data_IF_152402566930
#
_entry.id   IF_152402566930
#
_cell.length_a   1.000
_cell.length_b   1.000
_cell.length_c   1.000
_cell.angle_alpha   90.00
_cell.angle_beta   90.00
_cell.angle_gamma   90.00
#
_symmetry.space_group_name_H-M   'P 1'
#
loop_
_entity.id
_entity.type
_entity.pdbx_description
1 polymer ?
#
# COMPACT_ATOMS: atom_id res chain seq x y z
N UNK A 1 -3.26 7.11 11.11
CA UNK A 1 -1.78 7.18 11.23
C UNK A 1 -1.18 7.05 10.01
N UNK A 2 -0.31 8.30 9.17
CA UNK A 2 0.40 8.44 8.14
C UNK A 2 1.72 8.20 8.85
N UNK A 3 2.35 6.97 7.81
CA UNK A 3 3.83 6.86 7.71
C UNK A 3 4.63 6.81 6.48
N UNK A 4 5.92 6.44 6.68
CA UNK A 4 6.80 6.75 5.35
C UNK A 4 7.67 5.45 6.26
N UNK A 5 8.73 5.86 5.99
CA UNK A 5 10.35 4.97 6.82
C UNK A 5 9.91 4.96 8.17
N UNK A 6 9.27 6.04 8.59
CA UNK A 6 8.86 5.80 10.32
C UNK A 6 7.52 6.63 10.54
N UNK A 7 7.04 6.55 11.49
CA UNK A 7 5.95 7.34 11.96
C UNK A 7 6.15 8.64 11.49
N UNK A 8 4.91 9.10 10.88
CA UNK A 8 5.33 10.53 10.64
C UNK A 8 3.77 11.39 11.10
N UNK A 9 2.62 11.10 11.21
CA UNK A 9 1.98 11.70 12.17
C UNK A 9 0.87 10.87 12.66
N UNK A 10 0.47 10.87 13.68
CA UNK A 10 -0.37 10.20 14.38
C UNK A 10 -1.93 11.73 14.98
N UNK A 11 -2.89 10.99 13.96
CA UNK A 11 -4.35 11.69 14.63
C UNK A 11 -4.96 11.11 15.35
N UNK A 12 -5.37 11.54 16.65
CA UNK A 12 -6.10 10.71 17.46
C UNK A 12 -7.76 10.65 16.95
N UNK A 13 -8.39 9.51 17.16
CA UNK A 13 -9.48 9.37 16.61
C UNK A 13 -10.49 9.67 17.45
N UNK A 14 -11.41 10.53 17.03
CA UNK A 14 -12.36 11.18 17.31
C UNK A 14 -13.97 11.05 16.14
N UNK A 15 -15.09 11.10 16.69
CA UNK A 15 -16.24 11.03 15.92
C UNK A 15 -16.32 12.51 15.59
N UNK A 16 -17.65 12.65 14.34
CA UNK A 16 -17.81 13.56 13.54
C UNK A 16 -17.49 14.09 12.03
N UNK A 17 -18.34 14.66 11.59
CA UNK A 17 -17.86 14.73 9.98
C UNK A 17 -16.55 16.28 9.89
N UNK A 18 -16.45 16.49 11.20
CA UNK A 18 -15.52 17.81 11.04
C UNK A 18 -14.22 16.98 11.14
N UNK A 19 -14.24 16.10 12.18
CA UNK A 19 -12.79 15.28 12.49
C UNK A 19 -12.60 14.07 11.03
N UNK A 20 -13.30 13.92 10.48
CA UNK A 20 -13.34 12.84 8.76
C UNK A 20 -12.88 13.95 7.85
N UNK A 21 -13.50 15.49 7.86
CA UNK A 21 -12.40 16.91 6.95
C UNK A 21 -11.24 17.18 7.22
N UNK A 22 -10.99 16.96 8.41
CA UNK A 22 -9.62 17.46 9.16
C UNK A 22 -8.46 16.15 8.76
N UNK A 23 -8.99 15.05 8.54
CA UNK A 23 -8.18 13.63 8.68
C UNK A 23 -7.62 13.97 6.60
N UNK A 24 -9.14 13.77 5.64
CA UNK A 24 -8.58 14.18 4.61
C UNK A 24 -8.05 15.62 4.10
N UNK A 25 -8.13 16.49 4.75
CA UNK A 25 -7.16 18.24 4.67
C UNK A 25 -5.56 17.23 5.02
N UNK A 26 -5.55 17.16 6.14
CA UNK A 26 -4.13 16.56 6.76
C UNK A 26 -3.76 15.26 5.58
N UNK A 27 -4.43 14.75 4.66
CA UNK A 27 -4.22 13.95 4.44
C UNK A 27 -3.55 14.32 2.42
N UNK A 28 -4.10 15.65 2.15
CA UNK A 28 -4.10 16.08 1.01
C UNK A 28 -2.51 16.96 1.30
N UNK A 29 -2.26 17.47 2.50
CA UNK A 29 -1.33 18.60 2.80
C UNK A 29 -0.09 17.77 3.11
N UNK A 30 -0.19 16.30 3.50
CA UNK A 30 0.95 15.92 3.97
C UNK A 30 2.34 15.68 2.99
N UNK A 31 3.23 15.76 3.34
CA UNK A 31 4.25 15.96 2.11
C UNK A 31 5.21 14.92 3.34
N UNK A 32 5.52 13.50 3.07
CA UNK A 32 6.59 12.69 3.31
C UNK A 32 8.27 13.69 3.66
N UNK A 33 9.01 13.71 4.98
CA UNK A 33 10.44 13.64 4.94
C UNK A 33 10.72 12.73 3.98
N UNK A 34 10.66 11.80 3.66
CA UNK A 34 11.44 10.60 3.43
C UNK A 34 10.48 9.64 2.22
N UNK A 35 11.14 9.18 1.08
CA UNK A 35 9.67 8.45 0.06
C UNK A 35 9.96 6.99 0.40
N UNK A 36 10.83 6.61 1.15
CA UNK A 36 10.92 5.17 1.55
C UNK A 36 9.75 5.01 2.51
N UNK A 37 9.62 3.59 2.46
CA UNK A 37 8.20 2.91 3.15
C UNK A 37 8.61 1.99 4.13
N UNK A 38 8.00 1.67 5.57
CA UNK A 38 8.58 0.53 6.33
C UNK A 38 7.05 0.31 6.97
N UNK A 39 6.23 -0.39 6.64
CA UNK A 39 5.06 -1.20 6.73
C UNK A 39 5.36 -1.86 8.01
N UNK A 40 6.75 -2.45 8.49
CA UNK A 40 6.16 -3.32 9.58
C UNK A 40 6.33 -2.60 10.80
N UNK A 41 7.20 -1.02 10.45
CA UNK A 41 7.31 -0.05 11.85
C UNK A 41 5.94 0.39 11.86
N UNK A 42 5.16 0.70 10.84
CA UNK A 42 3.78 1.22 10.94
C UNK A 42 2.85 -0.16 11.55
N UNK A 43 2.87 -0.99 11.60
CA UNK A 43 1.98 -2.34 12.14
C UNK A 43 2.48 -2.38 13.29
N UNK A 44 4.37 -1.81 13.46
CA UNK A 44 4.51 -2.24 15.05
C UNK A 44 3.59 -0.90 15.72
N UNK A 45 3.98 -0.04 15.35
CA UNK A 45 3.10 1.30 16.44
C UNK A 45 1.89 0.96 16.51
N UNK A 46 1.19 0.82 15.72
CA UNK A 46 -0.56 0.26 16.13
C UNK A 46 -0.33 -0.60 16.88
N UNK A 47 0.31 -1.82 16.92
CA UNK A 47 0.26 -2.83 17.81
C UNK A 47 0.49 -2.22 19.02
N UNK A 48 1.62 -1.29 19.47
CA UNK A 48 1.72 -0.82 20.76
C UNK A 48 1.23 0.39 21.29
N UNK A 49 0.97 1.46 20.40
CA UNK A 49 0.01 2.33 20.73
C UNK A 49 -1.24 2.06 21.09
N UNK A 50 -2.07 1.26 20.26
CA UNK A 50 -3.63 0.78 20.46
C UNK A 50 -3.68 -0.40 21.56
N UNK A 51 -4.04 -0.34 22.25
CA UNK A 51 -4.46 -1.58 23.40
C UNK A 51 -5.34 -2.31 23.20
N UNK A 52 -6.52 -1.86 22.73
CA UNK A 52 -7.91 -2.36 22.06
C UNK A 52 -8.02 -2.65 21.35
N UNK A 53 -8.96 -3.98 21.02
CA UNK A 53 -8.70 -4.37 20.07
C UNK A 53 -9.49 -3.47 18.69
N UNK A 54 -9.39 -3.69 17.50
CA UNK A 54 -9.86 -2.56 16.88
C UNK A 54 -9.43 -3.38 15.57
N UNK A 55 -10.77 -2.67 14.14
CA UNK A 55 -10.21 -2.92 12.92
C UNK A 55 -9.11 -2.13 12.01
N UNK A 56 -8.68 -2.40 11.56
CA UNK A 56 -7.14 -1.55 11.37
C UNK A 56 -7.40 -1.68 9.71
N UNK A 57 -7.47 -0.64 9.00
CA UNK A 57 -7.05 -0.72 7.63
C UNK A 57 -5.83 -0.06 7.01
N UNK A 58 -4.73 -0.84 6.73
CA UNK A 58 -3.56 -0.71 6.28
C UNK A 58 -3.37 -0.22 4.85
N UNK A 59 -3.79 1.19 4.25
CA UNK A 59 -3.66 1.21 3.03
C UNK A 59 -2.11 1.80 2.50
N UNK A 60 -1.62 1.06 1.44
CA UNK A 60 -0.36 1.31 0.75
C UNK A 60 -0.54 0.65 -0.66
N UNK A 61 0.81 1.17 -1.17
CA UNK A 61 1.56 0.01 -2.67
C UNK A 61 1.82 -0.86 -2.08
N UNK A 62 2.35 -1.21 -1.13
CA UNK A 62 3.01 -2.21 -0.45
C UNK A 62 4.55 -2.53 -1.13
N UNK A 63 5.11 -1.19 -1.69
CA UNK A 63 6.15 -1.10 -2.20
C UNK A 63 6.85 -1.22 -0.59
N UNK A 64 7.81 -2.44 -0.61
CA UNK A 64 8.49 -2.61 0.54
C UNK A 64 9.37 -3.40 0.56
N UNK A 65 10.89 -2.84 0.57
CA UNK A 65 12.63 -3.67 0.79
C UNK A 65 12.63 -4.57 2.07
N UNK A 66 12.20 -3.86 2.78
CA UNK A 66 12.58 -4.95 4.33
C UNK A 66 11.46 -5.88 5.10
N UNK A 67 10.24 -6.40 4.23
CA UNK A 67 9.35 -6.96 4.67
C UNK A 67 8.57 -6.59 5.80
N UNK A 68 7.58 -7.25 5.93
CA UNK A 68 6.33 -6.76 7.04
C UNK A 68 5.33 -7.83 7.22
N UNK A 69 5.70 -9.17 7.23
CA UNK A 69 4.65 -10.91 7.19
C UNK A 69 4.76 -10.70 8.65
N UNK A 70 5.83 -10.65 9.49
CA UNK A 70 5.77 -10.90 10.71
C UNK A 70 5.31 -10.01 11.65
N UNK A 71 5.55 -8.57 11.72
CA UNK A 71 5.08 -7.59 12.18
C UNK A 71 3.00 -7.89 11.61
N UNK A 72 3.00 -7.91 10.56
CA UNK A 72 1.49 -8.54 10.24
C UNK A 72 0.58 -9.20 10.64
N UNK A 73 1.16 -10.53 10.81
CA UNK A 73 0.91 -11.73 12.18
C UNK A 73 0.71 -11.12 13.45
N UNK A 74 1.64 -9.85 13.32
CA UNK A 74 1.49 -10.40 14.80
C UNK A 74 0.29 -9.16 15.11
N UNK A 75 0.17 -8.14 13.95
CA UNK A 75 -0.55 -6.94 14.20
C UNK A 75 -2.26 -7.53 14.06
N UNK A 76 -2.43 -8.70 13.13
CA UNK A 76 -3.37 -9.06 13.09
C UNK A 76 -4.14 -10.25 13.82
N UNK A 77 -3.27 -10.93 14.66
CA UNK A 77 -3.52 -11.31 16.25
C UNK A 77 -4.10 -10.82 16.83
N UNK A 78 -3.63 -9.15 17.26
CA UNK A 78 -4.27 -8.60 17.93
C UNK A 78 -5.40 -7.49 17.70
N UNK A 79 -5.27 -7.29 16.44
CA UNK A 79 -6.23 -6.21 15.75
C UNK A 79 -6.94 -7.27 14.54
N UNK A 80 -7.99 -6.75 14.24
CA UNK A 80 -8.64 -6.96 12.76
C UNK A 80 -7.70 -6.45 11.63
N UNK A 81 -6.64 -7.05 11.01
CA UNK A 81 -6.11 -6.06 10.07
C UNK A 81 -6.53 -6.33 9.13
N UNK A 82 -7.07 -5.17 8.06
CA UNK A 82 -7.89 -5.62 6.34
C UNK A 82 -6.50 -4.71 5.56
N UNK A 83 -5.99 -4.87 4.27
CA UNK A 83 -4.91 -4.38 3.19
C UNK A 83 -5.64 -3.97 2.32
N UNK A 84 -5.25 -2.91 2.05
CA UNK A 84 -5.99 -2.41 1.01
C UNK A 84 -4.83 -1.48 0.11
N UNK A 85 -4.42 -2.37 -0.98
CA UNK A 85 -3.50 -1.77 -1.86
C UNK A 85 -3.54 -0.62 -2.81
N UNK A 86 -3.66 0.02 -2.79
CA UNK A 86 -3.17 1.40 -3.87
C UNK A 86 -2.55 1.53 -5.14
N UNK A 87 -2.95 1.34 -6.01
CA UNK A 87 -2.01 1.42 -7.37
C UNK A 87 -2.11 2.26 -8.44
N UNK A 88 -1.15 2.81 -9.65
CA UNK A 88 -1.85 2.97 -10.54
C UNK A 88 -1.83 2.24 -11.91
N UNK A 89 -2.29 2.19 -12.67
CA UNK A 89 -2.46 1.48 -14.00
C UNK A 89 -1.06 1.44 -14.24
N UNK A 90 -0.32 2.50 -14.54
CA UNK A 90 0.99 2.84 -15.27
C UNK A 90 2.14 2.18 -14.19
N UNK A 91 1.90 1.62 -13.17
CA UNK A 91 2.94 0.26 -12.43
C UNK A 91 2.36 -0.99 -12.93
N UNK A 92 1.47 -0.80 -13.86
CA UNK A 92 1.24 -2.82 -14.03
C UNK A 92 1.92 -2.97 -15.41
N UNK A 93 2.34 -2.05 -16.34
CA UNK A 93 2.43 -2.16 -17.56
C UNK A 93 3.51 -1.11 -18.09
N UNK A 94 4.40 -1.37 -19.11
CA UNK A 94 4.85 -0.42 -19.83
C UNK A 94 4.34 0.28 -21.09
N UNK A 95 4.37 1.71 -20.93
CA UNK A 95 3.68 1.94 -22.66
C UNK A 95 5.01 1.76 -23.48
N UNK A 96 4.69 1.39 -25.01
CA UNK A 96 5.49 1.36 -26.07
C UNK A 96 5.40 2.94 -26.51
N UNK A 97 6.69 3.52 -26.16
CA UNK A 97 6.98 4.96 -26.42
C UNK A 97 8.66 5.08 -26.50
N UNK A 98 9.31 4.28 -27.46
CA UNK A 98 10.61 4.01 -27.10
C UNK A 98 11.43 4.39 -26.21
N UNK A 99 12.55 4.83 -25.55
CA UNK A 99 13.52 5.19 -24.84
C UNK A 99 12.84 6.43 -23.89
N UNK A 100 13.02 5.64 -23.00
CA UNK A 100 12.03 6.24 -22.13
C UNK A 100 12.94 6.29 -20.52
N UNK A 101 12.65 7.48 -20.28
CA UNK A 101 13.58 7.21 -18.86
C UNK A 101 12.60 7.21 -17.47
N UNK A 102 13.26 6.17 -16.69
CA UNK A 102 12.15 5.79 -15.32
C UNK A 102 13.23 6.10 -13.81
N UNK A 103 12.26 6.85 -13.46
CA UNK A 103 12.88 7.07 -11.54
C UNK A 103 12.39 6.30 -11.18
N UNK A 104 13.12 5.22 -10.16
CA UNK A 104 13.01 4.92 -8.70
C UNK A 104 12.49 5.44 -7.82
N UNK A 105 10.93 5.37 -7.68
CA UNK A 105 10.15 6.78 -6.42
C UNK A 105 10.91 6.47 -5.28
N UNK A 106 11.77 5.23 -4.34
CA UNK A 106 12.19 5.58 -3.57
C UNK A 106 13.49 5.72 -3.08
N UNK A 107 14.27 5.60 -4.47
CA UNK A 107 15.79 5.55 -4.19
C UNK A 107 15.97 6.66 -5.13
N UNK A 108 15.40 7.53 -6.18
CA UNK A 108 15.56 8.30 -6.76
C UNK A 108 16.61 8.09 -8.35
N UNK A 109 16.74 6.54 -8.07
CA UNK A 109 17.65 6.08 -9.43
C UNK A 109 17.10 6.29 -10.29
N UNK A 110 17.68 6.89 -11.31
CA UNK A 110 16.96 7.01 -13.21
C UNK A 110 17.90 6.19 -13.93
N UNK A 111 17.70 5.74 -14.75
CA UNK A 111 18.60 4.75 -15.95
C UNK A 111 17.13 4.83 -17.12
N UNK A 112 18.11 5.07 -18.17
CA UNK A 112 17.13 4.59 -19.66
C UNK A 112 16.52 3.22 -20.02
N UNK A 113 15.13 2.73 -20.47
CA UNK A 113 14.77 1.77 -20.77
C UNK A 113 14.12 2.11 -22.12
N UNK A 114 14.81 1.30 -23.51
CA UNK A 114 13.84 0.60 -24.58
C UNK A 114 12.42 0.18 -24.36
N UNK A 115 11.42 1.02 -24.12
CA UNK A 115 10.12 0.46 -24.17
C UNK A 115 9.02 0.16 -25.48
N UNK A 116 10.34 0.28 -26.44
CA UNK A 116 9.44 -0.19 -27.98
C UNK A 116 9.91 -1.56 -28.36
N UNK A 117 10.88 -2.09 -27.17
CA UNK A 117 10.95 -3.64 -27.18
C UNK A 117 9.63 -4.38 -26.58
N UNK A 118 9.13 -5.06 -27.27
CA UNK A 118 8.53 -6.32 -26.47
C UNK A 118 8.80 -7.25 -25.54
N UNK A 119 10.42 -7.48 -25.33
CA UNK A 119 10.72 -8.52 -24.91
C UNK A 119 11.08 -7.21 -23.19
N UNK A 120 11.22 -5.71 -23.20
CA UNK A 120 11.38 -5.15 -22.23
C UNK A 120 10.53 -4.80 -21.42
N UNK A 121 9.05 -4.78 -22.27
CA UNK A 121 7.71 -5.07 -21.62
C UNK A 121 7.18 -6.20 -20.69
N UNK A 122 7.63 -7.23 -21.97
CA UNK A 122 6.94 -8.33 -21.09
C UNK A 122 7.83 -8.64 -19.55
N UNK A 123 8.78 -8.51 -19.81
CA UNK A 123 10.02 -8.61 -18.74
C UNK A 123 9.35 -7.67 -17.36
N UNK A 124 9.09 -6.68 -17.52
CA UNK A 124 8.53 -5.66 -16.26
C UNK A 124 6.87 -6.21 -15.83
N UNK A 125 6.09 -6.69 -17.17
CA UNK A 125 4.62 -7.17 -16.53
C UNK A 125 5.12 -8.56 -15.80
N UNK A 126 5.96 -9.23 -16.23
CA UNK A 126 6.18 -10.96 -15.26
C UNK A 126 6.61 -9.97 -14.21
N UNK A 127 7.71 -9.26 -13.66
CA UNK A 127 7.87 -8.71 -12.47
C UNK A 127 7.03 -7.92 -11.86
N UNK A 128 6.21 -7.46 -12.33
CA UNK A 128 4.82 -6.68 -12.11
C UNK A 128 3.73 -7.87 -11.21
N UNK A 129 3.70 -9.02 -11.98
CA UNK A 129 2.93 -10.21 -11.83
C UNK A 129 3.06 -10.84 -10.53
N UNK A 130 4.95 -11.47 -10.56
CA UNK A 130 4.96 -11.92 -9.56
C UNK A 130 5.42 -11.44 -8.48
N UNK A 131 5.39 -10.18 -8.43
CA UNK A 131 5.45 -9.38 -7.23
C UNK A 131 3.91 -9.49 -6.45
N UNK A 132 2.91 -9.36 -7.63
CA UNK A 132 1.40 -8.91 -7.14
C UNK A 132 1.12 -10.28 -6.44
N UNK A 133 1.72 -11.62 -7.06
CA UNK A 133 1.11 -12.86 -6.54
C UNK A 133 2.18 -13.28 -5.07
N UNK A 134 3.10 -12.76 -4.73
CA UNK A 134 3.92 -12.94 -3.74
C UNK A 134 3.26 -11.71 -2.46
N UNK A 135 2.96 -10.69 -2.90
CA UNK A 135 1.86 -9.56 -2.12
C UNK A 135 0.79 -10.86 -1.38
N UNK A 136 -0.14 -11.08 -2.42
CA UNK A 136 -0.84 -12.19 -2.41
C UNK A 136 -1.06 -13.31 -1.68
N UNK A 137 -0.23 -13.96 -1.63
CA UNK A 137 0.65 -14.95 -0.60
C UNK A 137 0.71 -14.72 0.00
N UNK A 138 1.43 -13.25 0.53
CA UNK A 138 1.73 -12.93 2.15
C UNK A 138 0.36 -12.70 2.92
N UNK A 139 -0.39 -11.80 2.52
CA UNK A 139 -1.99 -11.44 3.18
C UNK A 139 -2.13 -13.09 3.49
N UNK A 140 -2.56 -13.52 2.63
CA UNK A 140 -3.43 -15.57 2.67
C UNK A 140 -2.40 -15.61 3.89
N UNK A 141 -1.24 -15.88 3.80
CA UNK A 141 -0.51 -16.81 4.61
C UNK A 141 -1.16 -15.73 6.48
N UNK A 142 -0.72 -14.44 6.19
CA UNK A 142 -1.09 -14.04 7.47
C UNK A 142 -2.37 -13.92 7.56
N UNK A 143 -3.31 -14.54 7.40
CA UNK A 143 -5.11 -14.42 7.29
C UNK A 143 -5.53 -13.27 7.55
N UNK A 144 -4.77 -12.29 6.63
CA UNK A 144 -5.54 -10.82 6.35
C UNK A 144 -6.14 -10.82 5.30
N UNK A 145 -7.44 -10.49 5.53
CA UNK A 145 -8.50 -10.10 4.11
C UNK A 145 -7.75 -8.70 3.33
N UNK A 146 -7.31 -8.94 2.25
CA UNK A 146 -7.02 -7.82 1.23
C UNK A 146 -8.09 -7.39 0.14
N UNK A 147 -7.84 -5.90 -0.65
CA UNK A 147 -8.57 -6.06 -1.98
C UNK A 147 -7.39 -4.92 -2.91
N UNK A 148 -6.90 -5.03 -3.76
CA UNK A 148 -6.31 -4.10 -4.56
C UNK A 148 -7.33 -3.01 -5.43
N UNK A 149 -6.98 -1.92 -5.51
CA UNK A 149 -8.10 -0.61 -6.03
C UNK A 149 -6.95 0.18 -6.96
N UNK A 150 -7.38 -0.03 -7.97
CA UNK A 150 -6.84 0.95 -9.15
C UNK A 150 -7.20 2.38 -8.73
N UNK A 151 -6.30 3.37 -8.89
CA UNK A 151 -6.79 4.69 -8.77
C UNK A 151 -7.88 5.34 -9.87
N UNK A 152 -8.06 5.03 -10.85
CA UNK A 152 -9.34 4.76 -11.93
C UNK A 152 -10.51 4.55 -11.50
N UNK A 153 -10.10 3.10 -10.84
CA UNK A 153 -11.38 2.11 -10.55
C UNK A 153 -12.60 2.86 -9.34
N UNK A 154 -13.45 2.07 -9.68
CA UNK A 154 -14.57 2.48 -9.00
C UNK A 154 -14.22 1.31 -7.06
N UNK A 155 -13.54 2.08 -6.26
CA UNK A 155 -13.11 1.78 -5.45
C UNK A 155 -14.40 1.54 -4.27
N UNK A 156 -15.39 2.12 -4.26
CA UNK A 156 -16.99 1.55 -3.75
C UNK A 156 -17.21 0.16 -3.51
N UNK A 157 -17.11 -0.57 -5.31
CA UNK A 157 -17.49 -1.61 -5.52
C UNK A 157 -16.50 -2.70 -5.00
N UNK A 158 -15.13 -2.22 -5.01
CA UNK A 158 -13.92 -3.29 -4.47
C UNK A 158 -14.12 -3.40 -2.61
N UNK A 159 -14.75 -2.44 -2.08
CA UNK A 159 -14.68 -2.35 -0.61
C UNK A 159 -16.18 -2.94 -0.35
N UNK A 160 -17.18 -2.99 -0.68
CA UNK A 160 -18.55 -3.42 -0.98
C UNK A 160 -18.19 -5.03 -0.99
N UNK A 161 -17.37 -5.80 -1.95
CA UNK A 161 -17.37 -7.06 -2.37
C UNK A 161 -16.24 -7.66 -1.10
N UNK A 162 -15.14 -6.71 -0.89
CA UNK A 162 -14.44 -7.03 0.54
C UNK A 162 -15.10 -7.51 1.51
N UNK A 163 -16.17 -6.16 2.28
CA UNK A 163 -16.81 -6.44 3.57
C UNK A 163 -18.05 -7.76 3.20
N UNK A 164 -18.82 -7.77 2.21
CA UNK A 164 -19.99 -8.68 1.72
C UNK A 164 -19.28 -10.27 2.05
N UNK A 165 -17.81 -10.82 1.81
CA UNK A 165 -17.34 -11.86 1.96
C UNK A 165 -16.71 -11.77 3.67
N UNK A 166 -16.63 -10.63 4.40
CA UNK A 166 -16.78 -10.98 6.21
C UNK A 166 -18.15 -11.20 6.47
N UNK A 167 -19.29 -11.31 6.39
CA UNK A 167 -19.88 -11.14 6.35
C UNK A 167 -20.38 -12.54 6.36
#
# INVERSE_FOLDING_TARGET
>A
VFYSDKIEKFIPPQKGKKHILYIIRELIDFRPDKKQTNIAQALKYLTNAIKKRCTAFLISDFIDKDGFKDALTIANRKHDVVAIQVYDRRETELPAVGLMKIKDAETGQERWIDSSSARVRAAYKEWWDRRQAAMSDSFKKCRVDSVSVRTEDDYVKALIALFDKRN
#
